data_IF_169253377761
#
_entry.id   IF_169253377761
#
_cell.length_a   1.000
_cell.length_b   1.000
_cell.length_c   1.000
_cell.angle_alpha   90.00
_cell.angle_beta   90.00
_cell.angle_gamma   90.00
#
_symmetry.space_group_name_H-M   'P 1'
#
loop_
_entity.id
_entity.type
_entity.pdbx_description
1 polymer ?
#
# COMPACT_ATOMS: atom_id res chain seq x y z
N UNK A 1 -45.10 -12.42 25.06
CA UNK A 1 -44.87 -12.86 23.73
C UNK A 1 -42.96 -12.82 23.42
N UNK A 2 -42.77 -13.84 23.83
CA UNK A 2 -40.71 -13.66 23.03
C UNK A 2 -40.37 -14.15 21.94
N UNK A 3 -40.43 -13.04 20.92
CA UNK A 3 -39.59 -13.48 20.34
C UNK A 3 -38.36 -13.69 20.12
N UNK A 4 -37.78 -14.92 20.10
CA UNK A 4 -36.58 -15.33 20.15
C UNK A 4 -35.93 -14.81 18.60
N UNK A 5 -34.71 -14.26 18.42
CA UNK A 5 -33.86 -13.90 17.29
C UNK A 5 -33.47 -15.21 17.26
N UNK A 6 -33.62 -16.07 16.20
CA UNK A 6 -32.75 -17.54 16.26
C UNK A 6 -31.86 -17.20 15.09
N UNK A 7 -30.87 -16.19 15.20
CA UNK A 7 -29.91 -16.25 14.23
C UNK A 7 -29.46 -17.86 13.88
N UNK A 8 -29.71 -18.04 12.75
CA UNK A 8 -30.25 -19.94 12.35
C UNK A 8 -28.34 -20.08 12.40
N UNK A 9 -27.87 -20.65 12.77
CA UNK A 9 -26.37 -21.60 13.24
C UNK A 9 -25.86 -21.39 11.77
N UNK A 10 -26.42 -22.37 11.13
CA UNK A 10 -25.60 -22.28 9.54
C UNK A 10 -25.73 -20.62 8.83
N UNK A 11 -26.46 -20.04 9.00
CA UNK A 11 -26.18 -18.31 8.84
C UNK A 11 -24.55 -17.81 9.32
N UNK A 12 -24.35 -18.35 10.84
CA UNK A 12 -23.42 -17.65 11.66
C UNK A 12 -22.59 -18.79 11.32
N UNK A 13 -22.37 -19.49 10.45
CA UNK A 13 -21.12 -21.00 10.06
C UNK A 13 -21.11 -19.94 8.66
N UNK A 14 -22.00 -19.98 7.95
CA UNK A 14 -21.60 -19.33 6.71
C UNK A 14 -21.20 -17.70 6.85
N UNK A 15 -20.64 -16.69 7.74
CA UNK A 15 -20.62 -15.64 7.98
C UNK A 15 -19.16 -15.87 8.62
N UNK A 16 -18.80 -16.92 9.24
CA UNK A 16 -17.56 -17.09 9.49
C UNK A 16 -16.72 -17.74 8.46
N UNK A 17 -17.20 -18.27 7.75
CA UNK A 17 -16.43 -19.13 6.61
C UNK A 17 -16.70 -18.24 5.43
N UNK A 18 -17.60 -16.98 5.22
CA UNK A 18 -17.06 -16.29 4.27
C UNK A 18 -16.19 -15.10 4.83
N UNK A 19 -15.50 -14.67 6.06
CA UNK A 19 -14.95 -13.94 6.69
C UNK A 19 -13.29 -15.00 6.36
N UNK A 20 -13.32 -16.14 6.81
CA UNK A 20 -12.08 -16.80 6.82
C UNK A 20 -10.83 -16.22 5.43
N UNK A 21 -11.13 -15.75 4.33
CA UNK A 21 -10.51 -15.60 3.37
C UNK A 21 -10.98 -14.51 2.47
N UNK A 22 -10.34 -13.71 2.15
CA UNK A 22 -10.40 -11.97 1.35
C UNK A 22 -9.43 -12.53 -0.04
N UNK A 23 -9.95 -12.94 -0.92
CA UNK A 23 -9.43 -12.92 -2.42
C UNK A 23 -9.38 -11.80 -3.31
N UNK A 24 -8.30 -10.78 -3.70
CA UNK A 24 -8.20 -10.13 -4.99
C UNK A 24 -7.55 -10.10 -5.94
N UNK A 25 -7.88 -9.99 -6.79
CA UNK A 25 -7.11 -10.35 -8.13
C UNK A 25 -6.41 -9.38 -8.48
N UNK A 26 -4.76 -8.76 -8.90
CA UNK A 26 -4.31 -8.16 -9.38
C UNK A 26 -5.36 -7.41 -11.06
N UNK A 27 -4.81 -5.83 -10.70
CA UNK A 27 -5.31 -5.38 -12.08
C UNK A 27 -4.17 -4.68 -12.98
N UNK A 28 -3.01 -5.06 -12.24
CA UNK A 28 -1.91 -4.36 -12.92
C UNK A 28 -0.52 -4.44 -12.31
N UNK A 29 0.40 -4.51 -12.91
CA UNK A 29 2.13 -4.27 -12.30
C UNK A 29 3.16 -2.99 -12.30
N UNK A 30 3.23 -2.85 -10.77
CA UNK A 30 4.01 -1.66 -10.97
C UNK A 30 5.38 -1.66 -11.75
N UNK A 31 6.07 -1.13 -11.97
CA UNK A 31 7.44 -1.10 -13.09
C UNK A 31 8.95 -0.04 -12.35
N UNK A 32 9.32 -0.39 -11.82
CA UNK A 32 10.35 0.49 -11.12
C UNK A 32 11.63 -0.05 -11.14
N UNK A 33 12.61 1.05 -10.90
CA UNK A 33 14.00 0.70 -10.83
C UNK A 33 14.54 -0.42 -9.49
N UNK A 34 13.60 -0.63 -8.83
CA UNK A 34 14.02 -1.30 -7.23
C UNK A 34 13.83 -2.62 -7.89
N UNK A 35 14.90 -3.73 -8.04
CA UNK A 35 14.55 -4.95 -8.13
C UNK A 35 14.37 -6.00 -6.72
N UNK A 36 14.96 -5.47 -5.86
CA UNK A 36 14.71 -5.79 -4.31
C UNK A 36 14.36 -4.41 -3.80
N UNK A 37 13.51 -5.46 -2.35
CA UNK A 37 13.16 -4.37 -1.20
C UNK A 37 14.27 -3.90 -0.43
N UNK A 38 15.58 -4.17 -0.81
CA UNK A 38 16.79 -3.97 -0.24
C UNK A 38 17.24 -2.24 -1.18
N UNK A 39 17.66 -1.78 -0.41
CA UNK A 39 17.91 0.02 -0.69
C UNK A 39 16.98 0.29 -1.26
N UNK A 40 15.61 0.00 -1.60
CA UNK A 40 13.99 0.46 -1.84
C UNK A 40 13.59 1.94 -1.17
N UNK A 41 13.49 3.27 -1.20
CA UNK A 41 12.88 4.24 -0.33
C UNK A 41 11.75 3.34 0.48
N UNK A 42 11.54 4.11 1.76
CA UNK A 42 10.33 3.07 2.81
C UNK A 42 9.45 4.13 2.70
N UNK A 43 9.20 5.13 1.85
CA UNK A 43 7.96 6.06 1.50
C UNK A 43 7.97 7.20 0.21
N UNK A 44 7.08 7.46 -0.27
CA UNK A 44 7.34 8.40 -1.75
C UNK A 44 8.07 9.72 -1.51
N UNK A 45 8.33 10.30 -0.17
CA UNK A 45 8.77 11.42 0.39
C UNK A 45 10.76 10.67 0.21
N UNK A 46 11.17 9.83 0.28
CA UNK A 46 12.18 9.19 0.19
C UNK A 46 12.49 8.54 -1.31
N UNK A 47 11.75 8.52 -2.20
CA UNK A 47 11.86 8.70 -3.59
C UNK A 47 11.90 9.83 -4.67
N UNK A 48 11.58 11.06 -4.00
CA UNK A 48 11.65 12.29 -4.35
C UNK A 48 12.01 12.17 -5.85
N UNK A 49 11.27 12.43 -6.91
CA UNK A 49 11.80 12.15 -8.94
C UNK A 49 12.49 10.91 -9.21
N UNK A 50 11.95 10.02 -8.30
CA UNK A 50 12.03 8.73 -9.19
C UNK A 50 10.82 7.89 -9.72
N UNK A 51 11.28 7.90 -11.63
CA UNK A 51 10.10 7.13 -12.29
C UNK A 51 10.27 5.84 -12.12
N UNK A 52 9.02 5.80 -12.65
CA UNK A 52 8.12 4.16 -13.16
C UNK A 52 6.92 4.48 -13.79
N UNK A 53 6.33 2.95 -13.79
CA UNK A 53 5.26 3.09 -15.31
C UNK A 53 4.56 1.90 -14.38
N UNK A 54 3.24 1.83 -13.99
CA UNK A 54 1.62 1.29 -13.87
C UNK A 54 1.24 0.28 -14.91
N UNK A 55 1.32 -0.49 -15.41
CA UNK A 55 0.90 -1.24 -16.32
C UNK A 55 -0.64 -1.86 -16.13
N UNK A 56 -1.85 -1.20 -16.55
CA UNK A 56 -3.08 -1.30 -15.73
C UNK A 56 -2.92 -2.64 -16.67
N UNK A 57 -3.83 -3.84 -16.35
CA UNK A 57 -4.33 -5.15 -17.87
C UNK A 57 -5.26 -4.49 -18.26
N UNK A 58 -5.02 -4.89 -19.67
CA UNK A 58 -5.85 -4.44 -20.99
C UNK A 58 -7.30 -4.05 -20.24
N UNK A 59 -7.82 -5.05 -20.14
CA UNK A 59 -9.12 -5.23 -19.60
C UNK A 59 -9.68 -4.35 -18.55
N UNK A 60 -8.94 -3.50 -17.71
CA UNK A 60 -9.40 -2.69 -16.84
C UNK A 60 -8.67 -1.38 -16.85
N UNK A 61 -8.33 -1.14 -18.47
CA UNK A 61 -8.08 0.39 -18.95
C UNK A 61 -8.82 1.16 -19.17
N UNK A 62 -10.41 0.25 -19.69
CA UNK A 62 -11.53 1.98 -19.56
C UNK A 62 -11.80 2.40 -18.48
N UNK A 63 -10.85 2.27 -17.26
CA UNK A 63 -11.50 2.43 -15.23
C UNK A 63 -10.21 3.58 -15.22
N UNK A 64 -9.41 3.82 -16.94
CA UNK A 64 -8.45 5.09 -16.18
C UNK A 64 -9.01 6.21 -16.82
N UNK A 65 -10.32 6.43 -17.50
CA UNK A 65 -10.78 7.70 -17.85
C UNK A 65 -11.29 8.58 -16.63
N UNK A 66 -10.56 9.59 -17.24
CA UNK A 66 -10.86 11.32 -16.55
C UNK A 66 -9.48 10.88 -15.26
N UNK A 67 -8.84 10.15 -15.52
CA UNK A 67 -7.88 9.57 -14.23
C UNK A 67 -6.44 11.32 -14.84
N UNK A 68 -6.13 11.38 -15.96
CA UNK A 68 -5.36 12.23 -15.88
C UNK A 68 -5.71 13.99 -15.58
N UNK A 69 -7.09 14.23 -15.16
CA UNK A 69 -7.88 14.90 -14.56
C UNK A 69 -6.53 15.45 -13.16
N UNK A 70 -6.05 14.26 -12.57
CA UNK A 70 -5.80 14.47 -11.10
C UNK A 70 -3.66 14.49 -11.04
N UNK A 71 -3.25 15.40 -10.49
CA UNK A 71 -1.61 15.54 -10.17
C UNK A 71 -0.77 14.21 -9.67
N UNK A 72 -1.87 14.06 -8.69
CA UNK A 72 -1.31 12.75 -7.93
C UNK A 72 -2.41 11.43 -7.79
N UNK A 73 -2.30 10.21 -7.54
CA UNK A 73 -2.83 9.57 -7.60
C UNK A 73 -2.26 8.01 -6.38
N UNK A 74 -2.96 7.36 -5.38
CA UNK A 74 -2.91 6.28 -5.23
C UNK A 74 -3.09 5.46 -5.25
N UNK A 75 -2.06 4.52 -5.26
CA UNK A 75 -1.44 2.98 -5.68
C UNK A 75 -1.66 1.98 -4.31
N UNK A 76 -2.71 1.09 -4.33
CA UNK A 76 -2.84 -0.14 -3.09
C UNK A 76 -2.21 -1.39 -4.17
N UNK A 77 -1.24 -1.92 -3.52
CA UNK A 77 -0.48 -3.02 -3.93
C UNK A 77 -0.01 -3.99 -2.56
N UNK A 78 0.16 -4.88 -3.36
CA UNK A 78 0.45 -6.50 -2.73
C UNK A 78 2.28 -6.53 -2.53
N UNK A 79 2.88 -5.86 -1.02
CA UNK A 79 3.72 -6.57 -0.57
C UNK A 79 4.54 -8.10 -1.12
N UNK A 80 4.54 -8.18 -2.04
CA UNK A 80 4.62 -9.63 -2.94
C UNK A 80 6.29 -10.25 -2.05
N UNK A 81 7.26 -9.62 -1.81
CA UNK A 81 8.75 -9.94 -0.91
C UNK A 81 8.15 -10.11 0.04
N UNK A 82 7.30 -10.01 1.12
CA UNK A 82 7.48 -10.08 2.12
C UNK A 82 7.04 -11.48 2.97
N UNK A 83 7.96 -11.92 3.84
CA UNK A 83 7.74 -13.21 3.95
C UNK A 83 7.12 -13.04 5.73
N UNK A 84 5.77 -13.91 5.43
CA UNK A 84 5.17 -13.59 6.89
C UNK A 84 4.63 -12.40 7.32
N UNK A 85 4.37 -12.70 8.64
CA UNK A 85 4.02 -11.32 9.36
C UNK A 85 4.85 -11.32 10.77
N UNK A 86 4.54 -10.79 11.76
CA UNK A 86 4.91 -10.58 13.46
C UNK A 86 4.47 -9.16 13.51
N UNK A 87 3.55 -9.24 14.48
CA UNK A 87 2.40 -8.64 15.60
C UNK A 87 3.49 -7.88 16.24
N UNK A 88 4.73 -7.58 16.56
CA UNK A 88 5.52 -6.47 16.98
C UNK A 88 6.93 -6.61 16.07
N UNK A 89 7.47 -5.48 15.70
CA UNK A 89 8.20 -5.32 14.18
C UNK A 89 9.35 -4.05 15.28
N UNK A 90 10.24 -4.11 14.84
CA UNK A 90 11.48 -2.97 14.89
C UNK A 90 11.67 -2.33 13.19
N UNK A 91 10.84 -1.09 13.56
CA UNK A 91 10.71 -0.28 12.46
C UNK A 91 11.68 0.68 12.17
N UNK A 92 11.88 1.03 10.53
CA UNK A 92 13.46 1.34 9.90
C UNK A 92 14.00 2.93 10.99
N UNK A 93 12.93 3.79 11.30
CA UNK A 93 13.09 4.52 11.64
C UNK A 93 13.42 4.70 13.48
N UNK A 94 13.10 3.46 13.75
CA UNK A 94 13.15 3.34 15.48
C UNK A 94 14.29 1.89 16.18
N UNK A 95 14.65 1.90 16.94
CA UNK A 95 14.88 0.61 17.31
C UNK A 95 14.69 0.65 18.23
N UNK A 96 13.35 1.00 18.79
CA UNK A 96 12.54 0.06 20.23
C UNK A 96 11.41 -0.76 18.85
N UNK A 97 11.10 -2.11 19.26
CA UNK A 97 9.62 -2.71 18.95
C UNK A 97 8.88 -1.61 19.39
N UNK A 98 7.84 -2.19 18.04
CA UNK A 98 7.05 -1.32 17.89
C UNK A 98 5.69 -2.27 17.68
N UNK A 99 4.39 -2.19 18.11
CA UNK A 99 2.74 -3.08 17.29
C UNK A 99 2.91 -2.40 16.50
N UNK A 100 2.54 -3.95 14.70
CA UNK A 100 2.55 -3.93 13.51
C UNK A 100 1.79 -2.91 13.39
N UNK A 101 0.35 -2.49 13.47
CA UNK A 101 -0.20 -1.18 13.25
C UNK A 101 -0.26 -0.05 13.45
N UNK A 102 0.82 0.11 15.01
CA UNK A 102 1.77 1.51 14.22
C UNK A 102 2.41 1.58 13.51
N UNK A 103 3.03 0.78 12.71
CA UNK A 103 3.92 0.96 11.68
C UNK A 103 3.45 0.83 10.38
N UNK A 104 3.80 1.09 9.50
CA UNK A 104 3.52 0.60 7.60
C UNK A 104 4.84 -0.44 7.36
N UNK A 105 5.05 -0.79 8.32
CA UNK A 105 6.16 -2.18 8.25
C UNK A 105 5.39 -3.38 7.19
N UNK A 106 5.88 -3.81 5.66
CA UNK A 106 5.43 -5.00 4.80
C UNK A 106 4.87 -6.27 5.81
N UNK A 107 5.33 -6.92 6.98
CA UNK A 107 5.65 -8.15 7.30
C UNK A 107 3.71 -8.07 8.25
N UNK A 108 2.71 -8.10 7.10
CA UNK A 108 1.69 -7.88 8.03
C UNK A 108 0.57 -9.08 7.53
N UNK A 109 -0.53 -9.40 8.63
CA UNK A 109 -1.08 -10.74 8.25
C UNK A 109 -1.74 -10.25 6.29
N UNK A 110 -2.45 -9.21 6.53
CA UNK A 110 -2.63 -8.84 5.21
C UNK A 110 -1.86 -7.55 4.53
N UNK A 111 -0.84 -8.53 3.55
CA UNK A 111 0.44 -7.48 3.40
C UNK A 111 0.10 -6.54 2.03
N UNK A 112 -0.69 -5.23 2.78
CA UNK A 112 -1.30 -4.23 1.40
C UNK A 112 0.00 -2.78 1.65
N UNK A 113 0.61 -2.36 0.63
CA UNK A 113 0.66 -1.03 0.76
C UNK A 113 -0.09 -0.32 0.02
N UNK A 114 0.22 1.33 0.69
CA UNK A 114 -0.64 2.75 0.21
C UNK A 114 0.65 3.47 -0.16
N UNK A 115 0.70 4.01 -1.49
CA UNK A 115 1.28 5.05 -1.74
C UNK A 115 0.73 5.92 -2.64
N UNK A 116 1.23 7.13 -2.48
CA UNK A 116 0.95 8.42 -2.89
C UNK A 116 1.90 8.92 -3.51
N UNK A 117 1.25 8.76 -5.34
CA UNK A 117 2.71 9.13 -6.06
C UNK A 117 2.36 10.28 -7.09
N UNK A 118 2.67 11.18 -7.74
CA UNK A 118 2.65 12.24 -8.84
C UNK A 118 2.43 11.04 -9.85
N UNK A 119 1.26 12.05 -10.58
CA UNK A 119 0.98 11.17 -12.32
C UNK A 119 1.68 11.99 -13.34
N UNK A 120 2.35 11.83 -14.30
CA UNK A 120 3.07 12.63 -15.32
C UNK A 120 2.42 12.68 -16.61
N UNK A 121 1.61 11.66 -16.51
CA UNK A 121 0.83 10.84 -18.01
C UNK A 121 0.24 9.86 -18.24
N UNK A 122 -0.32 9.31 -18.93
CA UNK A 122 -1.40 7.92 -19.10
C UNK A 122 -1.22 7.62 -21.03
N UNK A 123 -0.74 6.67 -21.21
CA UNK A 123 -0.04 6.11 -22.59
C UNK A 123 -0.43 5.24 -22.94
N UNK A 124 -2.01 4.75 -23.38
CA UNK A 124 -2.73 3.52 -23.62
C UNK A 124 -2.75 3.11 -21.65
N UNK A 125 -2.52 2.05 -21.48
CA UNK A 125 -3.11 1.37 -20.31
C UNK A 125 -2.03 1.63 -19.18
N UNK A 126 -0.97 2.61 -19.76
CA UNK A 126 0.11 2.76 -18.76
C UNK A 126 0.20 4.17 -18.12
N UNK A 127 0.11 4.30 -16.81
CA UNK A 127 0.53 5.42 -16.23
C UNK A 127 1.77 5.37 -15.72
N UNK A 128 1.99 6.88 -16.19
CA UNK A 128 3.66 7.71 -15.94
C UNK A 128 3.73 8.26 -14.57
N UNK A 129 4.43 7.47 -13.78
CA UNK A 129 4.45 8.13 -12.11
C UNK A 129 5.64 8.72 -11.98
N UNK A 130 5.90 9.50 -10.89
CA UNK A 130 6.89 9.54 -10.22
C UNK A 130 6.48 9.50 -8.53
N UNK A 131 8.30 9.71 -7.69
CA UNK A 131 7.55 9.85 -6.46
C UNK A 131 7.81 8.01 -6.03
N UNK A 132 8.31 7.21 -6.96
CA UNK A 132 7.62 5.90 -6.86
C UNK A 132 8.78 4.90 -6.14
N UNK A 133 8.11 4.31 -4.72
CA UNK A 133 8.62 3.97 -3.76
C UNK A 133 8.80 2.10 -3.73
N UNK A 134 7.85 1.54 -4.91
CA UNK A 134 7.49 0.32 -5.21
C UNK A 134 8.90 -0.26 -5.49
N UNK A 135 8.87 -1.86 -5.25
CA UNK A 135 9.88 -2.90 -5.75
C UNK A 135 9.29 -3.18 -7.42
N UNK A 136 9.87 -3.40 -8.23
CA UNK A 136 9.58 -3.84 -9.91
C UNK A 136 9.03 -5.18 -9.61
N UNK A 137 7.35 -5.04 -10.64
CA UNK A 137 7.15 -6.14 -10.27
C UNK A 137 6.21 -6.42 -9.28
N UNK A 138 5.71 -5.52 -8.19
CA UNK A 138 4.48 -5.37 -7.75
C UNK A 138 3.23 -5.32 -8.08
N UNK A 139 2.44 -6.28 -7.56
CA UNK A 139 1.39 -6.52 -7.94
C UNK A 139 0.02 -5.18 -7.65
N UNK A 140 -0.40 -4.93 -8.76
CA UNK A 140 -1.28 -3.83 -8.12
C UNK A 140 -2.58 -4.07 -8.23
N UNK A 141 -3.37 -3.67 -6.81
CA UNK A 141 -4.82 -4.14 -6.33
C UNK A 141 -5.80 -3.25 -6.48
N UNK A 142 -5.42 -1.81 -6.62
CA UNK A 142 -6.41 -0.74 -6.99
C UNK A 142 -5.59 0.49 -6.96
N UNK A 143 -6.25 1.66 -7.18
CA UNK A 143 -5.91 2.86 -7.72
C UNK A 143 -7.10 4.04 -7.57
N UNK A 144 -6.51 5.14 -6.73
CA UNK A 144 -7.70 5.88 -6.34
C UNK A 144 -6.94 7.21 -6.71
N UNK A 145 -7.52 8.63 -7.17
CA UNK A 145 -7.48 10.26 -6.69
C UNK A 145 -7.18 10.37 -5.99
N UNK A 146 -5.72 10.90 -5.52
CA UNK A 146 -5.46 11.39 -4.32
C UNK A 146 -6.13 13.01 -4.51
N UNK A 147 -6.52 13.65 -3.71
CA UNK A 147 -7.51 14.72 -2.88
C UNK A 147 -7.49 15.20 -1.39
N UNK A 148 -6.37 16.21 -1.50
CA UNK A 148 -5.41 16.97 -0.17
C UNK A 148 -7.15 16.84 0.87
N UNK A 149 -8.11 17.59 0.47
CA UNK A 149 -9.62 17.72 0.81
C UNK A 149 -9.76 16.26 1.74
N UNK A 150 -10.05 15.14 1.49
CA UNK A 150 -10.36 14.28 1.02
C UNK A 150 -9.30 13.02 2.66
N UNK A 151 -8.11 13.34 1.67
CA UNK A 151 -6.86 12.42 2.06
C UNK A 151 -5.72 12.88 3.09
N UNK A 152 -6.07 14.37 3.41
CA UNK A 152 -5.20 14.73 4.28
C UNK A 152 -5.34 15.52 5.54
N UNK A 153 -6.35 14.83 6.53
CA UNK A 153 -7.34 15.67 7.26
C UNK A 153 -5.33 15.97 8.59
N UNK A 154 -5.88 17.17 9.39
CA UNK A 154 -4.55 17.96 10.16
C UNK A 154 -4.65 16.88 11.12
N UNK A 155 -3.44 16.26 11.59
CA UNK A 155 -2.88 15.05 12.40
C UNK A 155 -2.51 15.86 13.48
N UNK A 156 -3.16 15.49 15.10
CA UNK A 156 -3.11 16.41 16.06
C UNK A 156 -1.79 15.70 16.59
N UNK A 157 -1.54 13.95 16.62
CA UNK A 157 -0.74 13.55 16.95
C UNK A 157 -0.04 12.58 16.28
N UNK A 158 1.12 11.83 15.79
CA UNK A 158 1.88 11.20 14.90
C UNK A 158 2.58 10.50 15.66
N UNK A 159 2.19 9.92 17.18
CA UNK A 159 2.91 8.68 17.72
C UNK A 159 4.64 8.97 17.99
N UNK A 160 4.93 7.98 17.92
CA UNK A 160 6.27 7.45 18.10
C UNK A 160 7.13 8.21 16.68
N UNK A 161 6.57 8.25 15.95
CA UNK A 161 7.15 8.98 14.73
C UNK A 161 7.86 10.72 15.13
N UNK A 162 7.27 11.55 15.88
CA UNK A 162 7.30 12.40 16.60
C UNK A 162 8.84 13.18 15.46
N UNK A 163 9.99 13.25 16.59
CA UNK A 163 10.71 13.86 15.85
C UNK A 163 11.59 12.91 14.78
N UNK A 164 11.22 11.99 14.46
CA UNK A 164 12.17 10.85 13.69
C UNK A 164 11.53 11.04 12.14
N UNK A 165 10.36 11.30 11.73
CA UNK A 165 9.95 12.28 10.61
C UNK A 165 10.88 12.74 10.08
N UNK A 166 12.09 13.17 10.22
CA UNK A 166 13.23 13.86 9.52
C UNK A 166 14.64 12.91 8.99
N UNK A 167 14.19 11.69 9.60
CA UNK A 167 14.96 11.22 9.04
C UNK A 167 14.45 10.01 7.65
N UNK A 168 13.18 10.16 7.14
CA UNK A 168 12.47 9.46 6.47
C UNK A 168 13.15 9.78 5.15
N UNK A 169 13.75 11.28 4.79
CA UNK A 169 14.48 11.10 2.93
C UNK A 169 15.19 10.45 2.93
N UNK A 170 16.44 9.83 3.71
CA UNK A 170 17.60 9.74 3.68
C UNK A 170 17.33 8.09 3.79
N UNK A 171 15.93 7.48 4.84
CA UNK A 171 15.68 6.33 5.35
C UNK A 171 15.55 5.15 3.62
N UNK A 172 16.26 3.47 4.15
CA UNK A 172 15.86 3.29 2.95
C UNK A 172 16.08 1.57 3.63
N UNK A 173 14.84 0.94 2.88
CA UNK A 173 14.89 -0.69 3.45
C UNK A 173 15.90 -1.44 3.67
N UNK A 174 16.30 -2.18 4.61
CA UNK A 174 17.78 -3.12 4.15
C UNK A 174 17.24 -4.28 4.76
N UNK A 175 16.31 -5.07 4.08
CA UNK A 175 15.79 -6.20 3.39
C UNK A 175 15.21 -6.91 4.60
N UNK A 176 14.62 -6.34 6.03
CA UNK A 176 14.56 -7.14 7.52
C UNK A 176 13.12 -7.58 7.32
N UNK A 177 12.60 -7.08 6.63
CA UNK A 177 11.02 -7.80 5.91
C UNK A 177 10.87 -8.46 4.95
N UNK A 178 12.10 -8.73 4.07
CA UNK A 178 12.30 -10.07 3.35
C UNK A 178 12.12 -11.31 3.80
N UNK A 179 11.14 -12.51 3.66
CA UNK A 179 11.24 -14.43 3.59
C UNK A 179 12.31 -14.83 2.75
#
# INVERSE_FOLDING_TARGET
MHSSNFLNHDFLLYLTKAMDEIRYKPIGVVRSPFKAPSGTPIQPKAASGVRGTVEVFPEYAGGLEDLEGFSHIMLIYHFHMSGGFLLKVKPYLDDTPRGLFSTRAPARPNPIGVSVVGLDGIEGNNLLVRDLDIVDGTPLLDIKPYVPEFDAPAAERIGWLGNKVRKLTSARDDGRFTG
#
